data_IF_010915168282
#
_entry.id   IF_010915168282
#
_cell.length_a   1.000
_cell.length_b   1.000
_cell.length_c   1.000
_cell.angle_alpha   90.00
_cell.angle_beta   90.00
_cell.angle_gamma   90.00
#
_symmetry.space_group_name_H-M   'P 1'
#
loop_
_entity.id
_entity.type
_entity.pdbx_description
1 polymer ?
#
# COMPACT_ATOMS: atom_id res chain seq x y z
N UNK A 1 -9.69 -25.87 4.18
CA UNK A 1 -9.84 -24.28 3.78
C UNK A 1 -10.06 -23.89 5.38
N UNK A 2 -8.83 -23.26 5.84
CA UNK A 2 -8.16 -22.47 7.02
C UNK A 2 -9.03 -21.60 6.55
N UNK A 3 -9.89 -21.33 7.92
CA UNK A 3 -10.59 -19.95 8.07
C UNK A 3 -9.58 -18.60 8.20
N UNK A 4 -9.71 -17.70 7.61
CA UNK A 4 -8.58 -16.93 7.70
C UNK A 4 -9.41 -15.43 8.93
N UNK A 5 -8.84 -15.90 9.76
CA UNK A 5 -8.44 -14.93 11.24
C UNK A 5 -8.92 -13.50 10.55
N UNK A 6 -9.80 -12.81 10.40
CA UNK A 6 -10.01 -11.37 9.63
C UNK A 6 -9.43 -10.61 11.03
N UNK A 7 -9.18 -10.88 12.35
CA UNK A 7 -8.54 -10.22 13.52
C UNK A 7 -7.32 -10.36 13.08
N UNK A 8 -6.84 -10.98 13.10
CA UNK A 8 -5.18 -11.64 11.97
C UNK A 8 -4.57 -10.75 11.36
N UNK A 9 -5.63 -10.37 10.36
CA UNK A 9 -5.52 -9.22 9.44
C UNK A 9 -5.05 -8.00 9.53
N UNK A 10 -6.69 -7.56 10.19
CA UNK A 10 -6.74 -6.33 10.83
C UNK A 10 -5.64 -6.28 12.07
N UNK A 11 -4.88 -6.45 12.83
CA UNK A 11 -4.14 -6.39 13.10
C UNK A 11 -2.58 -6.14 12.08
N UNK A 12 -2.17 -7.36 11.71
CA UNK A 12 -1.49 -6.96 10.57
C UNK A 12 -1.68 -5.30 9.79
N UNK A 13 -2.60 -5.29 9.44
CA UNK A 13 -3.15 -3.72 8.46
C UNK A 13 -2.63 -3.13 9.62
N UNK A 14 -2.98 -3.04 10.89
CA UNK A 14 -2.47 -1.91 12.14
C UNK A 14 -1.14 -1.61 12.50
N UNK A 15 -0.31 -2.71 12.18
CA UNK A 15 1.21 -2.86 12.49
C UNK A 15 1.68 -2.58 10.80
N UNK A 16 1.29 -3.08 9.53
CA UNK A 16 1.94 -2.22 8.96
C UNK A 16 1.39 -0.53 8.20
N UNK A 17 0.61 -0.68 8.40
CA UNK A 17 0.39 1.05 8.45
C UNK A 17 1.07 1.88 10.04
N UNK A 18 1.05 1.51 10.74
CA UNK A 18 2.12 2.30 11.96
C UNK A 18 3.64 1.85 11.18
N UNK A 19 4.03 0.88 10.98
CA UNK A 19 5.19 0.50 10.37
C UNK A 19 5.58 1.66 8.97
N UNK A 20 4.33 1.76 7.92
CA UNK A 20 4.59 3.01 6.86
C UNK A 20 4.84 4.00 7.53
N UNK A 21 3.95 4.71 8.64
CA UNK A 21 3.96 6.20 9.03
C UNK A 21 5.31 6.23 9.19
N UNK A 22 5.61 5.12 10.32
CA UNK A 22 7.18 5.50 10.77
C UNK A 22 8.34 5.64 9.72
N UNK A 23 8.30 4.65 8.89
CA UNK A 23 9.01 4.80 7.85
C UNK A 23 9.24 6.07 7.23
N UNK A 24 8.13 6.93 6.94
CA UNK A 24 8.01 8.19 6.21
C UNK A 24 8.63 9.37 7.25
N UNK A 25 8.40 9.11 8.94
CA UNK A 25 9.28 9.93 9.50
C UNK A 25 10.32 9.69 10.09
N UNK A 26 11.00 8.89 10.05
CA UNK A 26 12.22 7.78 10.95
C UNK A 26 13.14 8.03 9.33
N UNK A 27 12.52 8.26 8.22
CA UNK A 27 13.63 8.02 6.54
C UNK A 27 14.96 9.12 6.60
N UNK A 28 14.79 10.38 7.53
CA UNK A 28 15.48 11.10 7.48
C UNK A 28 16.73 10.05 8.22
N UNK A 29 16.92 8.90 9.11
CA UNK A 29 18.03 8.41 9.58
C UNK A 29 18.32 6.94 9.50
N UNK A 30 17.24 6.33 7.63
CA UNK A 30 17.62 5.76 7.29
C UNK A 30 18.61 5.74 6.13
N UNK A 31 19.02 4.64 5.35
CA UNK A 31 19.80 4.37 4.53
C UNK A 31 19.02 5.15 3.46
N UNK A 32 19.39 5.91 1.74
CA UNK A 32 18.93 6.26 0.83
C UNK A 32 17.83 5.05 0.52
N UNK A 33 18.29 3.74 0.34
CA UNK A 33 17.41 2.85 -0.18
C UNK A 33 16.48 2.50 0.75
N UNK A 34 16.41 2.88 2.27
CA UNK A 34 15.41 2.40 2.96
C UNK A 34 14.41 3.07 2.52
N UNK A 35 14.74 4.54 2.81
CA UNK A 35 14.08 5.98 2.77
C UNK A 35 13.21 5.67 1.76
N UNK A 36 13.26 5.07 0.44
CA UNK A 36 13.13 5.48 -0.98
C UNK A 36 11.88 4.49 -0.72
N UNK A 37 12.14 2.86 -1.10
CA UNK A 37 11.70 1.77 -0.81
C UNK A 37 10.22 1.44 0.05
N UNK A 38 10.77 1.70 1.25
CA UNK A 38 10.36 1.07 2.59
C UNK A 38 8.77 1.43 2.95
N UNK A 39 8.14 2.68 2.09
CA UNK A 39 7.06 3.24 2.61
C UNK A 39 6.43 2.33 1.15
N UNK A 40 6.83 2.37 0.61
CA UNK A 40 5.77 2.02 -0.95
C UNK A 40 5.39 0.51 -0.84
N UNK A 41 6.54 0.20 0.11
CA UNK A 41 6.85 -1.69 0.19
C UNK A 41 5.57 -2.49 1.23
N UNK A 42 5.68 -1.15 1.88
CA UNK A 42 4.93 -1.78 3.55
C UNK A 42 3.26 -1.08 3.00
N UNK A 43 3.05 -0.09 2.07
CA UNK A 43 2.06 0.90 1.56
C UNK A 43 1.19 -0.64 1.05
N UNK A 44 1.93 -1.48 -0.24
CA UNK A 44 1.71 -2.46 -1.00
C UNK A 44 1.61 -3.68 -0.21
N UNK A 45 1.72 -3.82 0.59
CA UNK A 45 1.88 -4.79 2.23
C UNK A 45 0.51 -4.71 2.35
N UNK A 46 0.15 -3.43 3.03
CA UNK A 46 -1.57 -3.11 3.42
C UNK A 46 -1.74 -3.21 2.67
N UNK A 47 -2.51 -2.92 0.86
CA UNK A 47 -3.68 -3.19 0.05
C UNK A 47 -3.46 -4.81 -0.04
N UNK A 48 -2.75 -5.63 0.08
CA UNK A 48 -2.63 -6.62 -0.30
C UNK A 48 -3.67 -7.40 1.28
N UNK A 49 -2.91 -6.75 2.47
CA UNK A 49 -3.78 -7.47 3.73
C UNK A 49 -4.86 -6.79 3.36
N UNK A 50 -5.48 -5.88 3.06
CA UNK A 50 -6.50 -4.99 2.85
C UNK A 50 -7.90 -6.31 1.62
N UNK A 51 -6.80 -6.54 0.78
CA UNK A 51 -7.87 -7.29 -0.15
C UNK A 51 -7.76 -8.51 0.34
N UNK A 52 -6.87 -9.03 1.09
CA UNK A 52 -6.96 -10.54 1.66
C UNK A 52 -8.13 -10.54 3.08
N UNK A 53 -8.36 -9.40 3.83
CA UNK A 53 -8.94 -9.14 4.90
C UNK A 53 -10.63 -9.25 4.14
N UNK A 54 -10.94 -8.20 3.15
CA UNK A 54 -12.06 -7.85 2.42
C UNK A 54 -12.35 -8.97 2.09
N UNK A 55 -11.69 -9.85 1.06
CA UNK A 55 -12.06 -10.94 0.44
C UNK A 55 -11.91 -12.23 0.52
N UNK A 56 -12.17 -12.52 2.11
CA UNK A 56 -12.30 -13.62 2.92
C UNK A 56 -11.84 -15.09 1.67
N UNK A 57 -12.54 -15.23 0.75
CA UNK A 57 -12.62 -16.43 -0.35
C UNK A 57 -11.61 -15.87 -1.56
N UNK A 58 -10.85 -15.16 -1.71
CA UNK A 58 -10.17 -15.25 -2.80
C UNK A 58 -9.11 -15.90 -2.61
N UNK A 59 -8.22 -16.56 -3.41
CA UNK A 59 -7.08 -17.28 -3.56
C UNK A 59 -6.26 -16.54 -3.29
N UNK A 60 -4.65 -16.50 -2.91
CA UNK A 60 -3.55 -15.91 -2.73
C UNK A 60 -3.08 -15.51 -3.83
N UNK A 61 -2.92 -16.46 -4.98
CA UNK A 61 -2.98 -15.80 -6.57
C UNK A 61 -3.70 -14.43 -6.89
N UNK A 62 -4.84 -14.58 -6.62
CA UNK A 62 -5.95 -13.45 -7.21
C UNK A 62 -5.59 -12.25 -6.49
N UNK A 63 -5.54 -12.39 -5.08
CA UNK A 63 -4.84 -11.28 -4.14
C UNK A 63 -3.78 -10.63 -4.93
N UNK A 64 -2.97 -11.50 -4.86
CA UNK A 64 -1.52 -10.89 -5.48
C UNK A 64 -1.46 -10.33 -7.06
N UNK A 65 -2.15 -10.96 -7.73
CA UNK A 65 -2.33 -10.40 -8.84
C UNK A 65 -3.37 -8.87 -8.79
N UNK A 66 -4.24 -9.09 -7.63
CA UNK A 66 -4.97 -7.69 -7.70
C UNK A 66 -3.80 -6.55 -7.02
N UNK A 67 -2.97 -6.85 -6.16
CA UNK A 67 -2.15 -6.03 -5.83
C UNK A 67 -1.31 -5.58 -6.40
N UNK A 68 -0.54 -6.50 -7.91
CA UNK A 68 0.11 -6.36 -8.75
C UNK A 68 -0.43 -5.06 -9.65
N UNK A 69 -1.62 -5.41 -10.23
CA UNK A 69 -2.67 -4.35 -10.94
C UNK A 69 -2.80 -3.06 -10.38
N UNK A 70 -3.03 -3.07 -9.23
CA UNK A 70 -2.94 -1.74 -8.40
C UNK A 70 -1.85 -1.23 -8.35
N UNK A 71 -0.66 -1.87 -8.18
CA UNK A 71 0.66 -1.21 -8.07
C UNK A 71 0.69 -0.38 -9.22
N UNK A 72 0.57 -1.26 -10.67
CA UNK A 72 1.46 -0.56 -12.09
C UNK A 72 -0.10 0.40 -12.28
N UNK A 73 -1.10 0.47 -11.24
CA UNK A 73 -2.37 1.25 -12.07
C UNK A 73 -1.95 2.47 -11.45
N UNK A 74 -1.00 2.68 -9.99
CA UNK A 74 -0.47 3.76 -9.36
C UNK A 74 0.79 4.31 -10.57
N UNK A 75 1.55 3.22 -10.46
CA UNK A 75 3.00 4.36 -11.53
C UNK A 75 2.49 4.94 -13.10
N UNK A 76 1.05 4.03 -13.77
CA UNK A 76 0.32 4.59 -15.11
C UNK A 76 0.12 6.00 -14.70
N UNK A 77 -0.36 5.74 -13.23
CA UNK A 77 -1.25 7.29 -12.98
C UNK A 77 0.15 8.54 -13.05
N UNK A 78 1.24 7.91 -12.69
CA UNK A 78 2.29 8.78 -12.36
C UNK A 78 2.98 9.62 -13.42
N UNK A 79 2.83 8.33 -14.97
CA UNK A 79 2.61 8.90 -16.07
C UNK A 79 1.62 10.04 -16.78
N UNK A 80 0.57 9.97 -16.18
CA UNK A 80 -0.59 10.60 -16.58
C UNK A 80 -0.71 12.17 -15.78
N UNK A 81 -0.26 13.08 -16.27
CA UNK A 81 -0.01 14.53 -15.19
C UNK A 81 -0.70 15.13 -15.80
N UNK A 82 -2.19 14.74 -16.03
CA UNK A 82 -3.24 15.42 -15.93
C UNK A 82 -3.54 16.70 -14.41
N UNK A 83 -4.17 18.35 -14.20
CA UNK A 83 -4.27 18.89 -13.57
C UNK A 83 -4.99 18.65 -11.82
N UNK A 84 -6.06 17.50 -12.44
CA UNK A 84 -6.97 16.86 -11.43
C UNK A 84 -6.06 15.77 -10.97
N UNK A 85 -5.28 15.08 -11.31
CA UNK A 85 -4.42 14.02 -11.02
C UNK A 85 -3.44 14.19 -9.91
N UNK A 86 -3.12 15.22 -10.35
CA UNK A 86 -1.69 16.63 -9.58
C UNK A 86 -1.88 17.17 -8.49
N UNK A 87 -3.37 17.19 -8.70
CA UNK A 87 -4.19 18.14 -7.51
C UNK A 87 -4.92 17.14 -6.27
N UNK A 88 -5.21 16.05 -6.76
CA UNK A 88 -5.05 15.14 -5.68
C UNK A 88 -4.18 14.14 -5.21
N UNK A 89 -2.88 14.27 -6.64
CA UNK A 89 -1.86 13.54 -5.65
C UNK A 89 -1.39 14.70 -4.18
N UNK A 90 -1.82 16.15 -4.63
CA UNK A 90 -1.10 17.03 -3.56
C UNK A 90 -1.96 17.05 -2.23
N UNK A 91 -2.82 16.17 -2.10
CA UNK A 91 -3.85 16.08 -1.35
C UNK A 91 -3.37 14.78 -0.39
N UNK A 92 -3.91 15.51 0.84
CA UNK A 92 -3.01 14.36 1.67
C UNK A 92 -3.27 12.57 1.98
N UNK A 93 -4.23 12.45 1.62
CA UNK A 93 -5.10 11.23 0.69
C UNK A 93 -4.94 11.31 -0.44
N UNK A 94 -4.50 11.48 -1.25
CA UNK A 94 -4.07 11.01 -2.83
C UNK A 94 -2.35 11.08 -3.02
N UNK A 95 -2.09 11.91 -1.80
CA UNK A 95 -0.62 11.24 -1.66
C UNK A 95 0.07 10.12 -1.48
N UNK A 96 -0.91 9.67 -0.02
CA UNK A 96 -0.74 8.22 0.24
C UNK A 96 -1.42 7.16 -0.14
N UNK A 97 -2.28 7.60 -1.23
CA UNK A 97 -2.89 6.11 -2.30
C UNK A 97 -2.04 6.20 -3.62
N UNK A 98 -1.77 7.50 -4.29
CA UNK A 98 -0.87 7.68 -5.79
C UNK A 98 0.70 7.99 -5.44
N UNK A 99 1.10 7.87 -4.18
CA UNK A 99 2.68 8.38 -3.94
C UNK A 99 2.67 9.75 -4.01
#
# INVERSE_FOLDING_TARGET
MQKRNRIIYFLMIMITMALGISSRKFGSYLPAFFREYAGDTLWALMVFLGIGFLFSKISTGKAMAAALLFSYAIEFSQLYQAEWINALRHTALGGLVLG
#
